data_IF_842677316348
#
_entry.id   IF_842677316348
#
_cell.length_a   1.000
_cell.length_b   1.000
_cell.length_c   1.000
_cell.angle_alpha   90.00
_cell.angle_beta   90.00
_cell.angle_gamma   90.00
#
_symmetry.space_group_name_H-M   'P 1'
#
loop_
_entity.id
_entity.type
_entity.pdbx_description
1 polymer ?
#
# COMPACT_ATOMS: atom_id res chain seq x y z
N UNK A 1 10.67 15.89 9.34
CA UNK A 1 10.57 14.75 7.73
C UNK A 1 8.63 14.07 8.00
N UNK A 2 8.21 13.80 6.84
CA UNK A 2 7.25 13.65 6.43
C UNK A 2 6.55 12.19 7.21
N UNK A 3 6.15 11.97 8.11
CA UNK A 3 5.84 10.60 8.92
C UNK A 3 4.45 9.71 8.16
N UNK A 4 4.45 8.30 8.03
CA UNK A 4 3.65 7.68 7.05
C UNK A 4 3.36 6.90 7.96
N UNK A 5 1.99 6.56 8.27
CA UNK A 5 1.09 6.05 9.19
C UNK A 5 0.43 4.70 8.64
N UNK A 6 0.54 3.63 8.41
CA UNK A 6 -0.39 2.46 8.27
C UNK A 6 -0.95 2.44 9.73
N UNK A 7 -1.96 2.72 9.99
CA UNK A 7 -2.54 2.20 11.61
C UNK A 7 -3.04 1.14 11.48
N UNK A 8 -3.23 -0.22 10.78
CA UNK A 8 -3.19 -1.71 11.03
C UNK A 8 -1.80 -2.19 10.74
N UNK A 9 -1.19 -2.92 11.56
CA UNK A 9 -0.09 -3.35 10.81
C UNK A 9 -0.17 -5.25 10.94
N UNK A 10 -1.41 -5.44 10.99
CA UNK A 10 -1.29 -7.03 10.81
C UNK A 10 -3.00 -6.93 10.28
N UNK A 11 -3.20 -7.44 9.44
CA UNK A 11 -4.48 -7.96 8.65
C UNK A 11 -4.78 -9.36 8.46
N UNK A 12 -6.04 -10.30 8.26
CA UNK A 12 -5.89 -11.32 8.18
C UNK A 12 -7.53 -11.48 7.55
N UNK A 13 -7.98 -11.70 5.97
CA UNK A 13 -8.90 -12.14 5.86
C UNK A 13 -9.02 -13.33 4.75
N UNK A 14 -10.39 -14.04 4.35
CA UNK A 14 -10.44 -15.13 3.50
C UNK A 14 -10.62 -14.60 2.24
N UNK A 15 -10.14 -15.70 1.14
CA UNK A 15 -10.15 -15.57 0.13
C UNK A 15 -11.63 -15.24 -0.65
N UNK A 16 -11.36 -14.37 -1.31
CA UNK A 16 -12.87 -13.64 -1.76
C UNK A 16 -13.24 -11.95 -0.82
N UNK A 17 -12.81 -12.10 0.39
CA UNK A 17 -13.27 -10.90 1.02
C UNK A 17 -12.60 -9.51 -0.01
N UNK A 18 -13.10 -8.17 0.28
CA UNK A 18 -12.38 -7.15 -0.10
C UNK A 18 -11.45 -6.54 1.46
N UNK A 19 -10.78 -5.97 0.79
CA UNK A 19 -9.87 -5.47 2.00
C UNK A 19 -9.39 -4.13 1.70
N UNK A 20 -8.84 -3.60 2.31
CA UNK A 20 -8.64 -1.97 2.42
C UNK A 20 -7.60 -1.75 3.70
N UNK A 21 -6.44 -1.40 2.80
CA UNK A 21 -5.05 -0.96 3.53
C UNK A 21 -4.71 0.76 3.80
N UNK A 22 -4.42 1.25 4.67
CA UNK A 22 -4.94 2.38 4.73
C UNK A 22 -3.47 3.35 4.86
N UNK A 23 -2.96 4.67 4.51
CA UNK A 23 -2.00 5.31 4.79
C UNK A 23 -1.91 6.67 4.84
N UNK A 24 -1.81 7.34 6.46
CA UNK A 24 -2.01 8.44 6.87
C UNK A 24 -0.86 9.35 6.79
N UNK A 25 -0.48 10.25 5.66
CA UNK A 25 0.73 11.26 5.98
C UNK A 25 0.96 12.47 6.77
N UNK A 26 1.33 12.91 7.27
CA UNK A 26 1.74 13.69 8.53
C UNK A 26 1.60 15.38 7.61
N UNK A 27 1.47 15.33 6.46
CA UNK A 27 1.37 16.30 5.64
C UNK A 27 1.29 16.00 4.40
N UNK A 28 -0.28 17.18 3.77
CA UNK A 28 -0.27 17.00 2.44
C UNK A 28 0.65 16.86 1.27
N UNK A 29 0.76 15.81 0.62
CA UNK A 29 1.59 15.80 -0.61
C UNK A 29 0.48 15.62 -1.45
N UNK A 30 1.15 15.68 -2.61
CA UNK A 30 0.51 15.40 -4.09
C UNK A 30 0.24 14.02 -4.49
N UNK A 31 -0.81 13.60 -5.02
CA UNK A 31 -1.26 12.34 -5.34
C UNK A 31 -0.14 11.45 -5.89
N UNK A 32 0.43 12.20 -7.02
CA UNK A 32 1.73 11.37 -7.80
C UNK A 32 2.99 11.35 -6.99
N UNK A 33 3.31 11.66 -5.89
CA UNK A 33 4.32 11.10 -5.16
C UNK A 33 3.85 10.30 -3.76
N UNK A 34 2.87 9.97 -3.85
CA UNK A 34 2.68 8.61 -3.14
C UNK A 34 2.57 7.02 -3.55
N UNK A 35 2.99 6.30 -2.70
CA UNK A 35 3.70 4.71 -3.91
C UNK A 35 3.27 3.81 -2.91
N UNK A 36 2.98 3.12 -3.60
CA UNK A 36 2.61 1.22 -2.85
C UNK A 36 3.80 -0.24 -3.23
N UNK A 37 4.27 -0.55 -2.39
CA UNK A 37 5.25 -1.54 -2.50
C UNK A 37 4.75 -3.02 -1.98
N UNK A 38 4.58 -4.07 -2.84
CA UNK A 38 4.44 -5.20 -1.73
C UNK A 38 5.68 -6.22 -1.70
N UNK A 39 6.03 -6.84 -0.80
CA UNK A 39 7.13 -7.35 -0.29
C UNK A 39 6.58 -8.71 0.15
N UNK A 40 6.90 -9.84 -0.53
CA UNK A 40 6.51 -11.09 0.33
C UNK A 40 7.66 -11.67 1.16
N UNK A 41 7.82 -12.82 2.01
CA UNK A 41 9.27 -13.10 3.15
C UNK A 41 10.16 -13.49 1.86
N UNK A 42 11.44 -12.76 2.78
CA UNK A 42 12.52 -12.67 2.09
C UNK A 42 13.04 -12.58 1.13
N UNK A 43 12.09 -11.82 0.22
CA UNK A 43 12.25 -11.15 -1.21
C UNK A 43 12.27 -9.52 -0.50
N UNK A 44 12.71 -9.12 -2.08
CA UNK A 44 12.70 -7.49 -2.26
C UNK A 44 11.43 -7.10 -2.14
N UNK A 45 11.30 -5.71 -1.59
CA UNK A 45 9.98 -5.13 -2.28
C UNK A 45 9.51 -4.64 -3.25
N UNK A 46 8.11 -4.92 -4.03
CA UNK A 46 8.48 -4.70 -5.71
C UNK A 46 7.27 -3.57 -5.58
N UNK A 47 7.85 -1.97 -6.80
CA UNK A 47 6.53 -1.76 -6.52
C UNK A 47 5.23 -1.98 -7.35
N UNK A 48 4.03 -1.68 -6.73
CA UNK A 48 3.07 -2.54 -6.74
C UNK A 48 1.99 -1.12 -7.27
N UNK A 49 1.85 -0.09 -6.71
CA UNK A 49 1.61 1.08 -7.57
C UNK A 49 2.02 1.93 -6.96
N UNK A 50 2.13 3.25 -8.12
CA UNK A 50 2.98 4.26 -8.18
C UNK A 50 1.70 5.71 -8.58
N UNK A 51 1.88 6.77 -8.32
CA UNK A 51 1.08 7.97 -8.66
C UNK A 51 -0.10 7.45 -7.78
N UNK A 52 -0.41 6.73 -6.41
CA UNK A 52 -1.86 6.72 -5.91
C UNK A 52 -2.36 5.71 -6.56
N UNK A 53 -2.18 5.40 -7.47
CA UNK A 53 -3.88 4.97 -8.62
C UNK A 53 -3.37 4.01 -9.47
N UNK A 54 -2.36 4.27 -9.92
CA UNK A 54 -1.49 3.69 -11.73
C UNK A 54 -1.00 2.24 -11.06
N UNK A 55 -1.56 1.44 -11.49
CA UNK A 55 -0.73 -0.36 -11.18
C UNK A 55 0.45 -0.17 -12.11
N UNK A 56 1.30 -1.15 -11.26
CA UNK A 56 2.42 -1.20 -11.93
C UNK A 56 2.43 -2.66 -12.69
N UNK A 57 3.01 -2.48 -13.76
CA UNK A 57 3.50 -4.24 -14.35
C UNK A 57 3.43 -5.29 -13.93
N UNK A 58 2.36 -6.10 -14.36
CA UNK A 58 2.02 -7.12 -13.96
C UNK A 58 0.78 -7.81 -12.22
N UNK A 59 0.55 -6.19 -12.22
CA UNK A 59 0.07 -6.20 -11.05
C UNK A 59 -1.70 -6.95 -11.21
N UNK A 60 -2.20 -7.68 -10.87
CA UNK A 60 -3.51 -7.75 -11.02
C UNK A 60 -4.41 -6.76 -10.80
N UNK A 61 -5.91 -7.04 -11.84
CA UNK A 61 -6.45 -5.78 -11.83
C UNK A 61 -7.31 -5.64 -10.26
N UNK A 62 -7.60 -6.58 -9.55
CA UNK A 62 -8.44 -6.03 -8.40
C UNK A 62 -7.54 -5.53 -7.90
N UNK A 63 -6.57 -4.79 -7.19
CA UNK A 63 -5.97 -4.08 -7.08
C UNK A 63 -6.35 -2.74 -7.12
N UNK A 64 -5.97 -2.04 -6.43
CA UNK A 64 -6.61 -0.40 -6.96
C UNK A 64 -6.26 0.59 -5.87
N UNK A 65 -6.04 1.85 -5.89
CA UNK A 65 -5.57 2.71 -5.14
C UNK A 65 -5.94 4.19 -5.06
N UNK A 66 -6.62 4.76 -4.16
CA UNK A 66 -6.92 5.82 -4.01
C UNK A 66 -6.63 7.07 -2.85
N UNK A 67 -6.64 7.94 -3.39
CA UNK A 67 -6.85 9.49 -1.71
C UNK A 67 -6.37 10.11 -2.45
N UNK A 68 -5.97 11.51 -1.47
CA UNK A 68 -5.46 12.99 -1.65
C UNK A 68 -5.31 13.53 -0.18
N UNK A 69 -4.59 14.53 -0.65
CA UNK A 69 -3.56 15.17 0.88
C UNK A 69 -2.88 14.55 1.75
N UNK A 70 -3.81 13.87 2.82
CA UNK A 70 -3.38 13.43 3.89
C UNK A 70 -3.51 11.71 4.33
N UNK A 71 -4.53 11.73 3.19
CA UNK A 71 -5.23 9.99 3.74
C UNK A 71 -5.41 9.70 1.76
N UNK A 72 -4.40 7.90 1.81
CA UNK A 72 -4.73 7.32 0.91
C UNK A 72 -5.02 5.76 1.41
N UNK A 73 -4.89 5.25 0.21
CA UNK A 73 -5.70 3.67 0.38
C UNK A 73 -5.60 2.86 -0.60
N UNK A 74 -4.98 1.63 0.06
CA UNK A 74 -4.87 0.28 -1.17
C UNK A 74 -6.18 -0.41 -1.07
N UNK A 75 -6.97 -0.52 -2.02
CA UNK A 75 -7.87 -1.81 -1.74
C UNK A 75 -7.82 -3.45 -2.55
N UNK A 76 -8.33 -4.41 -2.44
CA UNK A 76 -7.66 -5.49 -3.01
C UNK A 76 -9.24 -5.88 -2.54
N UNK A 77 -10.13 -6.01 -4.35
CA UNK A 77 -11.12 -6.40 -4.63
C UNK A 77 -12.14 -7.28 -3.76
N UNK A 78 -11.26 -8.51 -4.20
CA UNK A 78 -11.58 -9.47 -3.97
C UNK A 78 -10.25 -10.56 -3.94
N UNK A 79 -9.82 -10.48 -2.66
CA UNK A 79 -8.69 -11.44 -2.03
C UNK A 79 -8.46 -12.73 -2.54
N UNK A 80 -7.12 -12.91 -2.63
CA UNK A 80 -6.45 -14.27 -3.37
C UNK A 80 -5.39 -14.41 -2.56
N UNK A 81 -5.01 -16.29 -2.12
CA UNK A 81 -3.94 -16.61 -1.84
C UNK A 81 -2.87 -16.20 -2.07
N UNK A 82 -2.19 -16.01 -3.26
CA UNK A 82 -0.99 -14.91 -3.79
C UNK A 82 -0.69 -12.95 -3.42
N UNK A 83 -2.23 -12.89 -2.78
CA UNK A 83 -1.89 -11.74 -1.93
C UNK A 83 -1.57 -11.64 -0.92
N UNK A 84 -1.33 -12.67 0.03
CA UNK A 84 -0.49 -12.91 1.12
C UNK A 84 1.22 -11.91 1.02
N UNK A 85 1.42 -10.66 1.67
CA UNK A 85 2.66 -10.33 1.39
C UNK A 85 2.25 -8.87 3.01
N UNK A 86 3.30 -7.96 2.82
CA UNK A 86 3.11 -6.76 3.59
C UNK A 86 3.37 -5.15 2.42
N UNK A 87 2.36 -4.85 2.86
CA UNK A 87 2.20 -3.85 1.95
C UNK A 87 2.88 -2.02 2.49
N UNK A 88 3.35 -1.61 1.90
CA UNK A 88 4.21 -0.36 2.62
C UNK A 88 3.74 0.88 1.48
N UNK A 89 3.67 1.96 2.13
CA UNK A 89 2.91 3.19 1.58
C UNK A 89 4.31 3.85 1.76
N UNK A 90 4.72 5.19 0.62
CA UNK A 90 6.13 5.94 0.59
C UNK A 90 5.41 6.77 -0.28
N UNK A 91 6.28 8.15 0.57
CA UNK A 91 6.41 9.28 -0.37
C UNK A 91 7.53 9.58 -0.94
N UNK A 92 6.90 10.68 -2.15
CA UNK A 92 8.36 10.71 -2.69
C UNK A 92 8.27 12.58 -2.97
N UNK A 93 7.63 13.07 -1.87
CA UNK A 93 7.38 14.50 -2.06
C UNK A 93 8.52 15.58 -1.25
N UNK A 94 8.89 14.60 -0.19
CA UNK A 94 10.54 16.02 -0.03
C UNK A 94 11.69 14.52 0.71
N UNK A 95 12.53 14.70 0.87
CA UNK A 95 13.59 14.43 1.65
C UNK A 95 13.86 14.64 3.31
N UNK A 96 13.79 13.78 4.12
CA UNK A 96 13.98 12.12 3.37
C UNK A 96 13.23 11.43 2.65
N UNK A 97 12.79 10.69 1.95
CA UNK A 97 11.85 10.14 1.55
C UNK A 97 11.48 8.40 2.94
N UNK A 98 10.21 8.79 2.67
CA UNK A 98 9.81 7.96 4.27
C UNK A 98 8.91 6.35 3.81
N UNK A 99 8.91 5.72 4.64
CA UNK A 99 7.90 4.55 4.11
C UNK A 99 7.40 5.08 5.64
N UNK A 100 5.80 3.97 4.99
CA UNK A 100 4.70 3.47 6.82
C UNK A 100 5.25 2.23 6.91
N UNK A 101 4.46 2.07 7.84
CA UNK A 101 5.34 0.99 8.65
C UNK A 101 5.44 -0.67 8.22
N UNK A 102 4.10 -0.30 7.49
CA UNK A 102 3.66 -1.84 6.67
C UNK A 102 2.55 -2.38 7.45
N UNK A 103 1.62 -2.47 6.22
CA UNK A 103 0.52 -3.95 6.74
C UNK A 103 0.87 -5.37 6.37
N UNK A 104 0.66 -6.11 7.38
CA UNK A 104 0.84 -7.80 6.96
C UNK A 104 -0.35 -8.21 6.94
N UNK A 105 -0.57 -8.31 5.38
CA UNK A 105 -1.86 -9.29 5.13
C UNK A 105 -1.79 -10.56 5.19
N UNK A 106 -2.44 -11.86 5.58
CA UNK A 106 -2.52 -12.99 5.78
C UNK A 106 -3.98 -13.67 5.49
N UNK A 107 -3.30 -14.50 4.80
CA UNK A 107 -4.87 -15.14 3.72
C UNK A 107 -5.32 -16.46 5.00
N UNK A 108 -6.27 -16.61 5.01
CA UNK A 108 -6.93 -18.04 5.82
C UNK A 108 -7.23 -18.79 5.16
#
# INVERSE_FOLDING_TARGET
DIVMTQSTALMAASPGEKVTITCSVSSSISSSNLHWYQQKSETSPKSWIYGTSNLASGVPGRFSGSGSGTSYSLTISSVEAEDAATYYCQQWSSYPLTFGGGTKLEIK
#
